data_IF_755618469738
#
_entry.id   IF_755618469738
#
_cell.length_a   1.000
_cell.length_b   1.000
_cell.length_c   1.000
_cell.angle_alpha   90.00
_cell.angle_beta   90.00
_cell.angle_gamma   90.00
#
_symmetry.space_group_name_H-M   'P 1'
#
loop_
_entity.id
_entity.type
_entity.pdbx_description
1 polymer ?
#
# COMPACT_ATOMS: atom_id res chain seq x y z
N UNK A 1 26.31 -7.25 -5.26
CA UNK A 1 25.69 -6.88 -4.01
C UNK A 1 24.57 -7.65 -3.77
N UNK A 2 24.61 -8.76 -4.59
CA UNK A 2 23.26 -9.38 -5.03
C UNK A 2 23.92 -10.86 -5.35
N UNK A 3 23.70 -11.94 -4.28
CA UNK A 3 24.24 -13.67 -3.93
C UNK A 3 24.04 -13.87 -5.35
N UNK A 4 22.50 -14.23 -6.36
CA UNK A 4 22.28 -15.06 -7.40
C UNK A 4 23.26 -14.48 -8.78
N UNK A 5 23.72 -12.97 -8.54
CA UNK A 5 24.29 -12.06 -9.80
C UNK A 5 25.86 -13.03 -9.18
N UNK A 6 26.26 -12.56 -8.45
CA UNK A 6 27.53 -13.62 -7.32
C UNK A 6 27.55 -14.88 -7.77
N UNK A 7 26.43 -15.80 -7.96
CA UNK A 7 26.75 -17.20 -7.90
C UNK A 7 26.85 -17.22 -9.68
N UNK A 8 26.39 -16.79 -10.13
CA UNK A 8 26.24 -16.25 -11.64
C UNK A 8 27.86 -16.29 -12.25
N UNK A 9 28.03 -15.24 -11.95
CA UNK A 9 29.43 -14.69 -12.35
C UNK A 9 30.18 -15.56 -11.96
N UNK A 10 30.53 -16.44 -10.89
CA UNK A 10 31.07 -17.79 -10.33
C UNK A 10 31.17 -18.82 -10.81
N UNK A 11 29.52 -19.16 -11.74
CA UNK A 11 29.80 -20.21 -12.11
C UNK A 11 30.21 -19.96 -13.80
N UNK A 12 30.17 -18.99 -14.46
CA UNK A 12 30.78 -18.16 -15.90
C UNK A 12 31.97 -17.92 -15.58
N UNK A 13 32.87 -17.78 -14.76
CA UNK A 13 34.34 -17.35 -14.45
C UNK A 13 33.96 -15.66 -14.94
N UNK A 14 32.99 -15.19 -14.89
CA UNK A 14 32.69 -13.42 -15.04
C UNK A 14 33.24 -12.84 -14.08
N UNK A 15 34.46 -11.02 -13.91
CA UNK A 15 35.22 -10.48 -13.42
C UNK A 15 33.60 -10.43 -11.92
N UNK A 16 34.39 -10.29 -10.64
CA UNK A 16 33.68 -9.75 -9.60
C UNK A 16 34.49 -8.72 -8.93
N UNK A 17 33.84 -7.69 -9.24
CA UNK A 17 34.04 -6.22 -8.66
C UNK A 17 33.37 -5.81 -7.43
N UNK A 18 33.97 -5.86 -6.50
CA UNK A 18 33.61 -5.27 -4.73
C UNK A 18 32.91 -4.07 -4.90
N UNK A 19 31.92 -3.83 -4.91
CA UNK A 19 31.12 -2.03 -4.91
C UNK A 19 30.84 -1.69 -3.68
N UNK A 20 30.39 -2.69 -2.69
CA UNK A 20 29.51 -1.95 -0.93
C UNK A 20 31.02 -3.27 -0.07
N UNK A 21 31.66 -2.16 1.24
CA UNK A 21 32.16 -2.85 1.93
C UNK A 21 31.43 -2.55 3.39
N UNK A 22 31.81 -3.26 4.25
CA UNK A 22 31.04 -2.90 5.52
C UNK A 22 31.51 -1.74 6.20
N UNK A 23 31.13 -0.79 7.31
CA UNK A 23 31.41 0.45 7.54
C UNK A 23 32.44 -0.04 8.49
N UNK A 24 32.39 -0.77 9.28
CA UNK A 24 33.65 -1.13 10.24
C UNK A 24 34.75 -1.98 9.41
N UNK A 25 34.73 -1.92 8.60
CA UNK A 25 36.21 -2.71 7.59
C UNK A 25 37.14 -1.36 6.74
N UNK A 26 38.27 -0.89 7.91
CA UNK A 26 39.21 -0.11 6.96
C UNK A 26 40.08 -0.89 5.73
N UNK A 27 40.33 -0.21 4.57
CA UNK A 27 41.45 -0.89 3.48
C UNK A 27 40.34 -1.80 2.54
N UNK A 28 40.88 -2.72 1.90
CA UNK A 28 40.07 -3.06 0.47
C UNK A 28 39.35 -4.18 1.71
N UNK A 29 38.32 -4.38 1.03
CA UNK A 29 37.26 -5.85 0.59
C UNK A 29 36.96 -6.51 -0.29
N UNK A 30 37.48 -7.83 -0.55
CA UNK A 30 36.99 -8.60 -1.10
C UNK A 30 35.72 -9.92 -0.77
N UNK A 31 35.15 -10.00 -1.97
CA UNK A 31 33.97 -11.04 -2.01
C UNK A 31 34.68 -12.37 -2.41
N UNK A 32 34.41 -13.60 -2.01
CA UNK A 32 35.78 -14.87 -2.02
C UNK A 32 34.14 -15.82 -2.36
N UNK A 33 33.65 -16.29 -0.89
CA UNK A 33 33.11 -17.37 -1.00
C UNK A 33 31.09 -16.71 -1.06
N UNK A 34 30.81 -15.94 -0.78
CA UNK A 34 29.54 -15.33 -0.95
C UNK A 34 29.58 -14.13 -0.93
N UNK A 35 28.32 -13.35 -1.96
CA UNK A 35 27.86 -11.87 -2.10
C UNK A 35 27.85 -10.75 -0.78
N UNK A 36 28.33 -10.05 -0.48
CA UNK A 36 27.97 -9.27 0.72
C UNK A 36 26.74 -7.95 0.39
N UNK A 37 25.61 -8.50 1.01
CA UNK A 37 24.48 -7.72 0.91
C UNK A 37 23.90 -7.18 1.92
N UNK A 38 24.81 -6.93 3.22
CA UNK A 38 24.74 -5.81 3.86
C UNK A 38 24.55 -4.43 3.56
N UNK A 39 24.61 -3.43 4.61
CA UNK A 39 24.22 -2.24 4.98
C UNK A 39 25.97 -1.93 4.91
N UNK A 40 25.77 -0.77 4.23
CA UNK A 40 27.67 -0.58 3.90
C UNK A 40 28.04 0.88 3.39
N UNK A 41 29.25 1.25 3.32
CA UNK A 41 29.64 2.54 2.37
C UNK A 41 29.57 1.48 0.51
N UNK A 42 29.71 2.41 -0.33
CA UNK A 42 29.80 2.13 -1.71
C UNK A 42 31.37 3.14 -2.02
N UNK A 43 31.89 2.12 -2.87
CA UNK A 43 33.60 1.61 -3.31
C UNK A 43 33.51 1.35 -4.99
N UNK A 44 34.70 1.59 -5.52
CA UNK A 44 34.45 1.29 -7.31
C UNK A 44 33.28 1.72 -8.02
N UNK A 45 32.53 2.73 -7.28
CA UNK A 45 31.13 2.76 -8.05
C UNK A 45 31.08 4.72 -8.56
N UNK A 46 32.67 4.96 -8.89
CA UNK A 46 32.43 6.29 -9.19
C UNK A 46 31.78 7.81 -8.38
N UNK A 47 30.72 8.39 -9.22
CA UNK A 47 29.91 9.03 -8.23
C UNK A 47 29.12 8.44 -6.98
N UNK A 48 29.13 7.38 -6.22
CA UNK A 48 28.38 6.71 -5.53
C UNK A 48 29.60 6.31 -4.42
N UNK A 49 31.00 6.41 -4.96
CA UNK A 49 31.86 6.12 -4.04
C UNK A 49 32.00 7.41 -2.30
N UNK A 50 31.85 6.48 -1.25
CA UNK A 50 32.25 7.01 0.14
C UNK A 50 30.26 7.33 0.10
N UNK A 51 29.29 6.77 -0.01
CA UNK A 51 27.89 6.86 0.24
C UNK A 51 27.76 6.05 0.92
N UNK A 52 26.62 6.21 1.98
CA UNK A 52 26.20 4.99 2.54
C UNK A 52 24.82 4.02 2.06
N UNK A 53 25.62 3.05 1.14
CA UNK A 53 23.92 2.53 0.95
C UNK A 53 23.03 1.23 2.69
N UNK A 54 22.18 1.27 2.02
CA UNK A 54 20.82 1.65 0.90
C UNK A 54 20.65 3.19 0.61
N UNK A 55 20.91 3.55 1.79
CA UNK A 55 20.02 5.10 1.56
C UNK A 55 20.71 6.11 0.53
N UNK A 56 21.65 6.94 0.81
CA UNK A 56 22.37 7.72 -0.03
C UNK A 56 22.44 7.76 -1.01
N UNK A 57 22.93 6.12 -1.35
CA UNK A 57 23.60 5.68 -2.53
C UNK A 57 22.24 5.75 -3.81
N UNK A 58 21.19 5.18 -3.26
CA UNK A 58 19.97 4.93 -4.28
C UNK A 58 19.38 6.23 -4.47
N UNK A 59 19.66 7.02 -3.07
CA UNK A 59 18.89 8.62 -3.83
C UNK A 59 19.89 9.05 -4.62
N UNK A 60 21.01 9.22 -4.57
CA UNK A 60 22.18 9.66 -5.35
C UNK A 60 22.04 8.87 -6.90
N UNK A 61 21.54 7.91 -7.07
CA UNK A 61 21.82 7.33 -8.12
C UNK A 61 20.70 7.70 -8.99
N UNK A 62 19.41 7.60 -8.18
CA UNK A 62 18.09 8.15 -8.93
C UNK A 62 18.28 9.49 -9.01
N UNK A 63 18.68 10.67 -8.44
CA UNK A 63 19.04 12.00 -8.49
C UNK A 63 19.90 11.95 -10.20
N UNK A 64 21.17 11.27 -10.37
CA UNK A 64 21.68 11.01 -11.28
C UNK A 64 21.00 10.56 -12.60
N UNK A 65 20.15 9.84 -12.74
CA UNK A 65 19.12 8.75 -13.61
C UNK A 65 18.19 10.23 -13.90
N UNK A 66 18.02 11.02 -13.24
CA UNK A 66 16.86 12.14 -13.88
C UNK A 66 17.47 13.92 -14.09
N UNK A 67 18.43 13.84 -13.79
CA UNK A 67 19.69 15.24 -13.87
C UNK A 67 20.01 14.63 -15.29
N UNK A 68 20.31 13.22 -16.39
CA UNK A 68 20.77 12.80 -17.44
C UNK A 68 19.38 12.34 -18.53
N UNK A 69 18.16 12.74 -17.61
CA UNK A 69 16.99 12.14 -18.45
C UNK A 69 16.49 10.98 -18.71
N UNK A 70 17.42 9.69 -18.00
CA UNK A 70 17.71 8.37 -18.74
C UNK A 70 16.09 7.55 -17.86
N UNK A 71 15.82 8.23 -16.63
CA UNK A 71 14.76 7.85 -16.35
C UNK A 71 13.89 8.55 -15.06
N UNK A 72 13.19 7.91 -14.41
CA UNK A 72 12.23 8.79 -13.16
C UNK A 72 12.59 8.20 -11.65
N UNK A 73 12.32 8.41 -10.18
CA UNK A 73 11.72 8.18 -9.56
C UNK A 73 10.68 7.09 -10.01
N UNK A 74 10.19 5.84 -9.35
CA UNK A 74 9.34 5.57 -9.59
C UNK A 74 8.92 4.39 -8.14
N UNK A 75 7.90 4.87 -7.32
CA UNK A 75 7.33 3.73 -6.31
C UNK A 75 6.84 2.46 -6.81
N UNK A 76 7.31 1.36 -5.93
CA UNK A 76 6.60 0.30 -6.16
C UNK A 76 5.78 -0.67 -5.52
N UNK A 77 4.07 -0.33 -4.71
CA UNK A 77 3.88 -1.09 -3.93
C UNK A 77 4.13 -2.66 -3.80
N UNK A 78 4.43 -3.47 -3.10
CA UNK A 78 3.98 -4.50 -3.28
C UNK A 78 3.49 -5.60 -2.18
N UNK A 79 2.12 -4.96 -2.67
CA UNK A 79 0.55 -5.21 -2.02
C UNK A 79 0.40 -6.62 -2.74
N UNK A 80 -0.12 -7.52 -2.34
CA UNK A 80 -0.85 -8.96 -3.04
C UNK A 80 -2.50 -7.96 -3.08
N UNK A 81 -2.94 -8.74 -4.68
CA UNK A 81 -4.02 -8.30 -4.62
C UNK A 81 -5.53 -9.25 -4.20
N UNK A 82 -6.19 -8.50 -3.53
CA UNK A 82 -7.15 -9.70 -2.77
C UNK A 82 -9.27 -8.97 -2.93
N UNK A 83 -9.87 -9.97 -3.11
CA UNK A 83 -11.12 -9.61 -3.35
C UNK A 83 -11.79 -9.01 -2.03
N UNK A 84 -11.91 -7.48 -1.59
CA UNK A 84 -12.36 -6.73 -0.58
C UNK A 84 -13.85 -7.18 -0.44
N UNK A 85 -14.16 -7.64 -1.34
CA UNK A 85 -15.48 -7.65 -1.22
C UNK A 85 -16.43 -8.68 -0.58
N UNK A 86 -17.51 -8.58 0.43
CA UNK A 86 -18.23 -10.01 1.06
C UNK A 86 -19.62 -9.78 1.06
N UNK A 87 -20.16 -10.76 0.66
CA UNK A 87 -21.19 -11.19 0.53
C UNK A 87 -22.27 -11.33 1.62
N UNK A 88 -22.08 -10.35 3.16
CA UNK A 88 -22.72 -10.87 4.68
C UNK A 88 -23.17 -9.25 4.45
N UNK A 89 -24.03 -9.41 5.50
CA UNK A 89 -24.23 -7.86 6.21
C UNK A 89 -23.49 -7.21 7.13
N UNK A 90 -22.63 -8.11 7.50
CA UNK A 90 -21.69 -7.34 8.91
C UNK A 90 -20.65 -6.73 7.98
N UNK A 91 -20.47 -5.68 7.81
CA UNK A 91 -19.24 -4.95 7.18
C UNK A 91 -19.57 -3.63 7.02
N UNK A 92 -18.74 -2.97 6.44
CA UNK A 92 -18.67 -1.70 5.99
C UNK A 92 -19.03 -1.31 4.98
N UNK A 93 -20.66 -1.01 3.93
CA UNK A 93 -20.92 -0.65 3.04
C UNK A 93 -20.02 -0.33 1.88
N UNK A 94 -19.90 -0.89 0.70
CA UNK A 94 -19.01 -0.53 -0.34
C UNK A 94 -19.72 0.68 -0.50
N UNK A 95 -19.14 2.40 -1.10
CA UNK A 95 -19.93 3.45 -1.34
C UNK A 95 -20.33 3.34 -3.02
N UNK A 96 -20.40 2.39 -3.44
CA UNK A 96 -20.51 2.42 -5.06
C UNK A 96 -22.26 2.43 -5.28
N UNK A 97 -22.61 2.32 -6.33
CA UNK A 97 -24.19 2.41 -6.97
C UNK A 97 -23.85 1.89 -8.46
N UNK A 98 -24.63 1.40 -8.94
CA UNK A 98 -25.25 0.94 -9.97
C UNK A 98 -26.24 1.49 -10.80
N UNK A 99 -26.15 1.80 -12.21
CA UNK A 99 -27.23 2.01 -13.27
C UNK A 99 -27.98 0.77 -13.49
N UNK A 100 -28.93 0.34 -14.39
CA UNK A 100 -29.32 -0.39 -14.79
C UNK A 100 -28.82 -1.01 -16.03
N UNK A 101 -27.68 -0.20 -16.65
CA UNK A 101 -26.77 -0.90 -17.39
C UNK A 101 -26.00 -1.53 -17.17
N UNK A 102 -25.55 -1.73 -15.48
CA UNK A 102 -23.93 -1.87 -14.94
C UNK A 102 -23.00 -0.85 -14.83
N UNK A 103 -23.45 0.19 -15.28
CA UNK A 103 -21.92 1.12 -15.13
C UNK A 103 -22.09 1.54 -13.53
N UNK A 104 -20.91 1.79 -12.80
CA UNK A 104 -21.03 2.01 -11.80
C UNK A 104 -20.91 3.53 -11.45
N UNK A 105 -21.45 4.41 -10.06
CA UNK A 105 -20.82 5.36 -9.80
C UNK A 105 -20.63 5.53 -8.33
N UNK A 106 -19.45 6.39 -8.08
CA UNK A 106 -19.33 6.59 -6.47
C UNK A 106 -20.29 7.33 -5.74
N UNK A 107 -21.04 6.93 -4.69
CA UNK A 107 -21.99 7.82 -3.70
C UNK A 107 -21.18 8.81 -3.46
N UNK A 108 -21.60 10.40 -3.75
CA UNK A 108 -21.21 11.37 -3.38
C UNK A 108 -20.79 11.50 -1.80
N UNK A 109 -20.02 12.50 -0.92
CA UNK A 109 -19.36 12.40 0.07
C UNK A 109 -20.62 12.92 1.11
N UNK A 110 -21.59 13.94 0.15
CA UNK A 110 -22.71 14.44 1.25
C UNK A 110 -23.79 13.54 1.34
N UNK A 111 -23.91 12.44 0.63
CA UNK A 111 -24.48 11.29 0.97
C UNK A 111 -24.16 10.23 1.66
N UNK A 112 -23.08 10.02 2.82
CA UNK A 112 -21.93 9.42 3.24
C UNK A 112 -22.23 9.85 4.67
N UNK A 113 -22.41 9.12 5.83
CA UNK A 113 -22.03 7.10 5.78
C UNK A 113 -23.25 6.63 4.85
N UNK A 114 -23.07 5.59 4.12
CA UNK A 114 -23.94 4.41 3.84
C UNK A 114 -23.94 3.80 5.07
N UNK A 115 -25.39 3.62 5.47
CA UNK A 115 -25.82 2.85 7.24
C UNK A 115 -26.67 1.99 6.62
N UNK A 116 -26.26 0.48 7.28
CA UNK A 116 -26.86 -0.59 7.20
C UNK A 116 -27.91 -0.47 7.62
N UNK A 117 -28.99 -1.12 7.12
CA UNK A 117 -30.46 -1.65 7.39
C UNK A 117 -30.66 -2.11 8.87
N UNK A 118 -31.52 -1.48 9.40
CA UNK A 118 -31.90 -2.06 11.04
C UNK A 118 -32.82 -3.32 11.27
N UNK A 119 -33.49 -3.12 9.95
CA UNK A 119 -34.77 -4.25 10.01
C UNK A 119 -34.33 -4.83 8.63
N UNK A 120 -33.88 -6.16 9.24
CA UNK A 120 -33.19 -7.36 8.37
C UNK A 120 -33.26 -8.60 8.67
N UNK A 121 -33.64 -9.75 7.67
CA UNK A 121 -33.70 -11.04 7.76
C UNK A 121 -32.59 -11.25 7.40
N UNK A 122 -31.60 -12.14 8.53
CA UNK A 122 -30.61 -12.67 8.40
C UNK A 122 -30.24 -14.04 8.20
N UNK A 123 -31.70 -14.34 7.99
CA UNK A 123 -32.15 -16.04 7.72
C UNK A 123 -32.16 -16.37 6.00
N UNK A 124 -32.19 -15.31 5.41
CA UNK A 124 -32.30 -15.32 3.58
C UNK A 124 -31.05 -16.11 3.16
N UNK A 125 -31.23 -16.90 2.16
CA UNK A 125 -30.55 -17.76 1.62
C UNK A 125 -29.83 -16.31 0.75
N UNK A 126 -28.08 -16.38 0.59
CA UNK A 126 -27.16 -15.93 -0.14
C UNK A 126 -26.90 -14.51 0.84
N UNK A 127 -26.81 -13.46 0.07
CA UNK A 127 -26.36 -11.80 0.39
C UNK A 127 -27.76 -11.13 1.35
N UNK A 128 -28.10 -11.03 2.55
CA UNK A 128 -28.96 -9.98 3.46
C UNK A 128 -29.29 -9.17 2.55
N UNK A 129 -28.20 -8.69 2.04
CA UNK A 129 -28.37 -7.04 1.93
C UNK A 129 -29.46 -6.74 0.07
N UNK A 130 -29.00 -7.57 -0.79
CA UNK A 130 -29.53 -8.09 -1.79
C UNK A 130 -31.06 -8.22 -1.81
N UNK A 131 -31.81 -8.58 -0.94
CA UNK A 131 -33.21 -8.55 -0.34
C UNK A 131 -33.51 -7.26 0.07
N UNK A 132 -33.14 -6.36 0.36
CA UNK A 132 -33.11 -5.01 0.59
C UNK A 132 -33.66 -4.11 -0.67
N UNK A 133 -34.70 -3.90 -1.02
CA UNK A 133 -34.95 -3.23 -2.23
C UNK A 133 -35.17 -1.54 -2.06
N UNK A 134 -35.93 -1.35 -0.72
CA UNK A 134 -36.44 0.21 -0.60
C UNK A 134 -34.82 0.71 -0.05
N UNK A 135 -33.75 0.14 1.19
CA UNK A 135 -32.50 0.69 1.21
C UNK A 135 -31.68 0.64 -0.11
N UNK A 136 -31.44 -0.44 -1.20
CA UNK A 136 -30.68 -0.26 -2.09
C UNK A 136 -30.94 0.90 -3.25
N UNK A 137 -32.30 1.39 -3.41
CA UNK A 137 -32.53 3.04 -4.32
C UNK A 137 -31.61 3.68 -3.85
N UNK A 138 -31.10 4.63 -4.59
CA UNK A 138 -30.36 6.09 -4.09
C UNK A 138 -30.51 6.67 -5.22
N UNK A 139 -30.38 7.98 -5.01
CA UNK A 139 -30.54 9.27 -6.03
C UNK A 139 -29.12 9.99 -6.27
N UNK A 140 -28.55 9.77 -7.28
CA UNK A 140 -27.25 10.33 -7.40
C UNK A 140 -27.32 11.40 -8.97
N UNK A 141 -27.20 12.86 -8.21
CA UNK A 141 -27.11 13.95 -9.46
C UNK A 141 -28.65 13.84 -10.41
N UNK A 142 -29.36 13.57 -9.58
CA UNK A 142 -31.40 13.47 -9.95
C UNK A 142 -31.16 12.18 -10.68
N UNK A 143 -30.10 11.11 -11.13
CA UNK A 143 -30.47 10.11 -11.69
C UNK A 143 -30.44 8.88 -10.20
N UNK A 144 -31.36 7.78 -10.95
CA UNK A 144 -31.86 6.48 -9.53
C UNK A 144 -30.57 5.42 -10.39
N UNK A 145 -30.11 5.10 -9.05
CA UNK A 145 -28.95 3.74 -8.79
C UNK A 145 -29.18 2.60 -7.95
N UNK A 146 -28.69 1.58 -7.99
CA UNK A 146 -28.70 1.28 -6.92
C UNK A 146 -27.44 0.56 -6.05
N UNK A 147 -27.66 0.72 -4.84
CA UNK A 147 -26.59 0.72 -4.23
C UNK A 147 -25.55 -0.97 -4.23
N UNK A 148 -24.67 -0.81 -4.13
CA UNK A 148 -23.46 -2.40 -3.77
C UNK A 148 -23.93 -3.14 -2.63
N UNK A 149 -24.44 -4.26 -2.61
CA UNK A 149 -24.82 -5.15 -1.17
C UNK A 149 -23.26 -5.68 -0.70
N UNK A 150 -22.50 -5.70 -1.52
CA UNK A 150 -21.80 -6.40 -0.52
C UNK A 150 -21.09 -5.21 0.53
N UNK A 151 -19.98 -6.02 1.39
CA UNK A 151 -19.61 -5.33 2.13
C UNK A 151 -17.71 -5.48 2.28
N UNK A 152 -17.30 -4.62 2.72
CA UNK A 152 -15.81 -4.65 2.65
C UNK A 152 -15.55 -5.62 3.95
N UNK A 153 -14.58 -6.44 3.26
CA UNK A 153 -13.12 -7.46 4.55
C UNK A 153 -13.46 -6.59 5.83
N UNK A 154 -13.36 -7.48 6.68
CA UNK A 154 -13.20 -6.60 8.10
C UNK A 154 -11.32 -6.71 8.01
N UNK A 155 -10.80 -6.76 7.73
CA UNK A 155 -9.61 -6.83 7.29
C UNK A 155 -9.54 -5.08 6.94
N UNK A 156 -10.20 -4.35 5.92
CA UNK A 156 -10.27 -2.96 5.40
C UNK A 156 -10.29 -2.57 7.46
N UNK A 157 -11.39 -2.90 7.72
CA UNK A 157 -11.97 -2.18 9.06
C UNK A 157 -10.40 -1.89 9.79
N UNK A 158 -9.45 -3.47 10.15
CA UNK A 158 -8.80 -3.54 11.25
C UNK A 158 -7.59 -3.14 10.96
N UNK A 159 -7.03 -2.12 9.47
CA UNK A 159 -5.90 -1.84 8.72
C UNK A 159 -6.04 -0.32 9.07
N UNK A 160 -7.04 0.21 9.54
CA UNK A 160 -6.98 1.80 10.23
C UNK A 160 -7.10 2.35 11.49
N UNK A 161 -8.19 1.67 12.32
CA UNK A 161 -8.54 1.40 13.92
C UNK A 161 -7.51 2.48 14.48
N UNK A 162 -6.45 2.21 14.62
CA UNK A 162 -5.19 2.77 15.54
C UNK A 162 -5.00 4.23 15.21
N UNK A 163 -5.18 4.76 13.48
CA UNK A 163 -5.56 5.85 13.65
C UNK A 163 -6.00 6.55 14.44
N UNK A 164 -7.64 5.85 14.18
CA UNK A 164 -8.73 6.30 14.91
C UNK A 164 -8.13 7.05 16.78
N UNK A 165 -7.53 5.82 17.28
CA UNK A 165 -6.81 6.57 19.07
C UNK A 165 -6.24 7.43 18.67
N UNK A 166 -5.86 8.22 17.74
CA UNK A 166 -4.55 9.31 17.33
C UNK A 166 -6.14 10.82 17.88
N UNK A 167 -7.50 10.26 17.30
CA UNK A 167 -8.54 11.19 16.92
C UNK A 167 -9.75 10.91 17.72
N UNK A 168 -9.80 10.23 19.11
CA UNK A 168 -11.04 9.89 19.21
C UNK A 168 -12.37 10.54 19.35
N UNK A 169 -12.09 12.05 19.91
CA UNK A 169 -13.21 12.52 19.19
C UNK A 169 -13.44 13.24 18.35
N UNK A 170 -12.56 13.41 16.64
CA UNK A 170 -13.00 13.40 16.01
C UNK A 170 -14.48 13.36 15.42
N UNK A 171 -15.98 13.94 14.93
CA UNK A 171 -16.82 14.06 14.78
C UNK A 171 -17.18 14.14 12.82
N UNK A 172 -15.97 14.23 11.92
CA UNK A 172 -16.09 14.65 10.93
C UNK A 172 -15.52 13.57 10.21
N UNK A 173 -14.41 13.42 10.47
CA UNK A 173 -12.76 12.69 9.71
C UNK A 173 -12.93 11.21 10.79
N UNK A 174 -12.51 10.03 10.24
CA UNK A 174 -11.82 9.05 11.14
C UNK A 174 -10.62 9.47 11.75
N UNK A 175 -9.70 10.50 11.14
CA UNK A 175 -8.71 10.91 12.23
C UNK A 175 -7.95 12.33 12.04
N UNK A 176 -7.60 13.11 12.23
CA UNK A 176 -6.81 14.61 12.30
C UNK A 176 -5.40 13.88 12.10
N UNK A 177 -5.08 14.52 10.75
CA UNK A 177 -3.81 14.50 10.26
C UNK A 177 -2.29 15.01 11.07
N UNK A 178 -2.55 16.06 11.95
CA UNK A 178 -1.75 16.73 12.98
C UNK A 178 -1.39 16.21 13.81
N UNK A 179 -2.58 15.56 14.81
CA UNK A 179 -2.67 14.39 15.44
C UNK A 179 -1.87 12.92 15.25
N UNK A 180 -2.07 12.50 14.30
CA UNK A 180 -1.60 11.39 13.55
C UNK A 180 -0.12 11.54 13.83
N UNK A 181 0.45 12.91 12.63
CA UNK A 181 1.90 13.49 13.02
C UNK A 181 2.54 13.35 14.55
N UNK A 182 1.52 14.09 15.34
CA UNK A 182 2.19 13.64 16.73
C UNK A 182 2.37 12.01 17.64
N UNK A 183 1.04 11.74 17.51
CA UNK A 183 1.24 10.09 17.78
C UNK A 183 1.93 9.18 17.40
N UNK A 184 1.98 8.96 16.37
CA UNK A 184 2.74 7.94 14.98
C UNK A 184 4.33 7.96 14.92
N UNK A 185 4.71 7.08 15.05
CA UNK A 185 4.51 5.80 15.37
C UNK A 185 3.72 5.35 16.21
N UNK A 186 3.06 4.14 16.32
CA UNK A 186 2.38 3.47 17.45
C UNK A 186 4.03 2.29 18.45
N UNK A 187 3.96 2.22 19.24
CA UNK A 187 4.90 1.54 19.67
C UNK A 187 3.95 0.38 19.91
N UNK A 188 4.39 -0.69 18.98
CA UNK A 188 3.59 -1.90 19.48
C UNK A 188 4.31 -3.11 19.13
#
# INVERSE_FOLDING_TARGET
HDQRDFEFAKKYNLPIKTVVKPKNVNGDFGVEDEAYVGDGIMVNSSFLDGLNTPNEAISRAIAKIEEIKSGKKKINFRLKDWGISRQRYWGCPIPIAYDDQGNYETVPEDQLPIKLPENINLKTKGNPLDHQAEWREITIRGKKYKLETDTLDTFVDSSWYYLRFCSPNNKSYGYDLEEIKYWMPVAQ
#
